data_IF_125667346782
#
_entry.id   IF_125667346782
#
_cell.length_a   1.000
_cell.length_b   1.000
_cell.length_c   1.000
_cell.angle_alpha   90.00
_cell.angle_beta   90.00
_cell.angle_gamma   90.00
#
_symmetry.space_group_name_H-M   'P 1'
#
loop_
_entity.id
_entity.type
_entity.pdbx_description
1 polymer ?
#
# COMPACT_ATOMS: atom_id res chain seq x y z
N UNK A 1 -6.35 -27.62 10.87
CA UNK A 1 -6.09 -26.38 11.33
C UNK A 1 -6.42 -25.27 10.32
N UNK A 2 -6.53 -23.88 11.30
CA UNK A 2 -6.76 -23.13 10.30
C UNK A 2 -5.36 -22.41 9.81
N UNK A 3 -6.17 -22.15 8.47
CA UNK A 3 -4.42 -21.77 7.42
C UNK A 3 -4.09 -20.29 8.12
N UNK A 4 -2.65 -20.11 7.99
CA UNK A 4 -1.93 -18.65 7.89
C UNK A 4 -1.22 -18.34 6.81
N UNK A 5 -1.99 -17.04 6.32
CA UNK A 5 -1.05 -16.74 5.17
C UNK A 5 -0.61 -15.08 5.10
N UNK A 6 0.85 -15.43 4.86
CA UNK A 6 1.45 -13.75 5.35
C UNK A 6 1.79 -13.43 4.07
N UNK A 7 1.55 -12.16 3.62
CA UNK A 7 1.58 -11.36 2.63
C UNK A 7 2.50 -10.14 2.58
N UNK A 8 3.96 -10.85 2.24
CA UNK A 8 5.18 -9.41 2.22
C UNK A 8 4.56 -8.53 0.95
N UNK A 9 4.78 -7.18 1.68
CA UNK A 9 4.88 -5.50 1.39
C UNK A 9 5.56 -4.58 1.53
N UNK A 10 6.50 -4.48 0.12
CA UNK A 10 7.03 -2.93 0.34
C UNK A 10 6.10 -2.01 0.04
N UNK A 11 6.53 -0.55 0.46
CA UNK A 11 6.44 0.79 -0.03
C UNK A 11 6.12 0.92 -1.38
N UNK A 12 5.09 1.35 -2.23
CA UNK A 12 4.85 1.96 -3.15
C UNK A 12 3.53 1.04 -3.77
N UNK A 13 3.60 1.48 -5.36
CA UNK A 13 2.00 1.24 -6.33
C UNK A 13 1.60 -0.17 -6.50
N UNK A 14 2.03 -1.11 -6.03
CA UNK A 14 1.92 -2.69 -5.79
C UNK A 14 1.60 -3.47 -4.46
N UNK A 15 2.09 -2.60 -3.22
CA UNK A 15 1.35 -3.24 -1.78
C UNK A 15 -0.26 -3.63 -1.86
N UNK A 16 -1.04 -2.33 -2.40
CA UNK A 16 -2.35 -2.90 -1.93
C UNK A 16 -2.87 -4.14 -2.86
N UNK A 17 -2.49 -3.97 -3.97
CA UNK A 17 -2.61 -4.86 -4.99
C UNK A 17 -2.03 -7.13 -4.60
N UNK A 18 -0.94 -6.46 -4.03
CA UNK A 18 -0.45 -7.73 -3.08
C UNK A 18 -1.75 -8.21 -1.70
N UNK A 19 -2.12 -7.08 -1.49
CA UNK A 19 -2.57 -7.46 0.03
C UNK A 19 -4.31 -7.91 0.00
N UNK A 20 -4.79 -7.21 -1.66
CA UNK A 20 -5.85 -7.41 -2.06
C UNK A 20 -6.26 -9.44 -2.90
N UNK A 21 -4.56 -9.47 -3.47
CA UNK A 21 -4.35 -11.13 -3.70
C UNK A 21 -4.47 -11.81 -2.44
N UNK A 22 -3.85 -11.50 -1.69
CA UNK A 22 -3.76 -12.66 -0.62
C UNK A 22 -5.07 -12.63 0.29
N UNK A 23 -5.84 -11.60 0.32
CA UNK A 23 -7.38 -11.32 0.86
C UNK A 23 -8.41 -12.20 0.06
N UNK A 24 -7.86 -12.50 -1.22
CA UNK A 24 -8.79 -13.05 -1.72
C UNK A 24 -8.47 -14.80 -1.34
N UNK A 25 -7.39 -14.92 -1.53
CA UNK A 25 -7.09 -16.26 -0.79
C UNK A 25 -7.29 -16.63 0.47
N UNK A 26 -7.47 -15.89 0.96
CA UNK A 26 -7.53 -16.42 2.59
C UNK A 26 -9.39 -16.30 2.97
N UNK A 27 -9.80 -15.84 2.15
CA UNK A 27 -11.21 -16.14 1.98
C UNK A 27 -11.64 -16.87 1.27
N UNK A 28 -11.03 -17.66 0.38
CA UNK A 28 -11.01 -19.09 -0.36
C UNK A 28 -11.07 -19.97 0.38
N UNK A 29 -9.69 -19.98 1.48
CA UNK A 29 -9.00 -20.92 2.41
C UNK A 29 -9.52 -20.80 3.74
N UNK A 30 -10.56 -20.11 4.19
CA UNK A 30 -10.77 -19.57 5.50
C UNK A 30 -9.43 -19.55 6.58
N UNK A 31 -8.55 -18.87 6.00
CA UNK A 31 -7.51 -18.72 6.43
C UNK A 31 -7.18 -17.40 7.58
N UNK A 32 -6.43 -17.29 8.17
CA UNK A 32 -5.87 -16.01 9.10
C UNK A 32 -4.89 -15.14 8.28
N UNK A 33 -5.26 -14.08 7.48
CA UNK A 33 -4.45 -13.48 6.97
C UNK A 33 -3.43 -11.97 8.16
N UNK A 34 -2.35 -12.32 7.46
CA UNK A 34 -1.46 -11.43 8.06
C UNK A 34 -0.44 -10.98 7.06
N UNK A 35 -0.32 -9.64 7.15
CA UNK A 35 0.60 -8.46 6.53
C UNK A 35 1.71 -8.05 6.63
N UNK A 36 2.95 -8.19 6.25
CA UNK A 36 4.12 -8.47 6.63
C UNK A 36 4.50 -6.67 5.75
N UNK A 37 4.80 -5.65 6.37
CA UNK A 37 5.58 -4.31 5.71
C UNK A 37 6.60 -4.28 6.19
N UNK A 38 7.79 -4.29 5.45
CA UNK A 38 8.78 -4.01 5.14
C UNK A 38 10.01 -2.75 5.14
N UNK A 39 9.60 -2.24 6.79
CA UNK A 39 10.06 -0.22 6.70
C UNK A 39 11.45 -0.05 6.43
N UNK A 40 11.90 -0.11 5.33
CA UNK A 40 13.60 0.69 4.91
C UNK A 40 13.48 1.75 5.55
N UNK A 41 15.11 1.79 6.15
CA UNK A 41 15.20 2.88 6.21
C UNK A 41 15.10 4.14 5.07
N UNK A 42 14.38 5.45 4.56
CA UNK A 42 14.45 6.11 3.56
C UNK A 42 15.77 6.28 3.05
N UNK A 43 15.90 6.28 1.51
CA UNK A 43 16.43 7.63 0.96
C UNK A 43 15.43 8.36 0.81
N UNK A 44 15.57 10.05 1.00
CA UNK A 44 14.62 11.15 1.30
C UNK A 44 13.85 10.70 0.20
N UNK A 45 13.93 10.66 -0.75
CA UNK A 45 12.75 10.40 -2.21
C UNK A 45 11.47 9.58 -1.33
N UNK A 46 11.49 8.64 -0.86
CA UNK A 46 10.16 8.14 -0.48
C UNK A 46 9.33 7.76 1.00
N UNK A 47 9.70 9.50 1.52
CA UNK A 47 8.78 9.50 3.02
C UNK A 47 7.49 9.78 2.68
N UNK A 48 6.94 10.13 1.53
CA UNK A 48 5.35 10.71 1.06
C UNK A 48 5.04 9.27 0.67
N UNK A 49 5.38 8.55 0.37
CA UNK A 49 4.62 7.43 -0.21
C UNK A 49 4.70 6.47 0.79
N UNK A 50 5.58 6.45 1.82
CA UNK A 50 5.31 5.32 3.22
C UNK A 50 4.25 5.43 4.24
N UNK A 51 3.96 7.06 4.19
CA UNK A 51 2.78 7.35 5.40
C UNK A 51 1.64 7.17 4.51
N UNK A 52 1.49 7.15 3.56
CA UNK A 52 0.00 6.75 2.58
C UNK A 52 -0.39 5.52 2.50
N UNK A 53 0.68 4.88 2.17
CA UNK A 53 0.83 3.39 1.65
C UNK A 53 0.70 2.79 3.03
N UNK A 54 1.19 3.34 4.34
CA UNK A 54 1.00 2.45 6.05
C UNK A 54 -0.62 2.73 5.90
N UNK A 55 -1.14 4.38 5.79
CA UNK A 55 -2.84 4.19 5.97
C UNK A 55 -3.41 3.09 5.55
N UNK A 56 -2.96 3.13 3.98
CA UNK A 56 -3.97 2.04 2.85
C UNK A 56 -3.63 1.11 3.54
N UNK A 57 -2.65 0.54 3.69
CA UNK A 57 -2.46 -0.96 4.64
C UNK A 57 -3.41 -1.28 5.52
N UNK A 58 -3.13 -0.17 6.85
CA UNK A 58 -3.72 0.00 7.84
C UNK A 58 -5.42 -0.28 7.55
N UNK A 59 -5.84 0.02 6.61
CA UNK A 59 -7.39 0.48 6.53
C UNK A 59 -7.31 -1.04 6.11
N UNK A 60 -6.99 -1.23 4.46
CA UNK A 60 -7.18 -2.57 4.17
C UNK A 60 -6.90 -3.95 5.06
N UNK A 61 -6.13 -3.81 5.85
CA UNK A 61 -5.81 -5.00 7.36
C UNK A 61 -7.17 -4.97 7.92
N UNK A 62 -8.18 -3.39 8.05
CA UNK A 62 -9.11 -3.52 9.48
C UNK A 62 -10.08 -4.12 8.45
N UNK A 63 -10.37 -4.01 6.85
CA UNK A 63 -11.28 -4.12 6.22
C UNK A 63 -10.92 -5.98 5.71
N UNK A 64 -10.23 -6.39 5.71
CA UNK A 64 -9.85 -7.71 5.69
C UNK A 64 -9.75 -8.68 6.87
N UNK A 65 -9.70 -7.96 7.90
CA UNK A 65 -9.64 -8.64 9.11
C UNK A 65 -7.86 -8.99 9.48
N UNK A 66 -6.92 -8.74 8.89
CA UNK A 66 -6.00 -9.10 8.94
C UNK A 66 -5.25 -8.87 9.97
N UNK A 67 -3.95 -8.96 10.23
CA UNK A 67 -3.14 -8.42 11.16
C UNK A 67 -2.09 -8.11 10.79
N UNK A 68 -1.47 -6.89 10.84
CA UNK A 68 -0.68 -5.78 10.02
C UNK A 68 0.99 -5.90 10.87
N UNK A 69 2.06 -6.36 10.61
CA UNK A 69 2.84 -6.34 11.04
C UNK A 69 4.30 -5.51 10.22
N UNK A 70 4.55 -4.36 11.13
CA UNK A 70 5.61 -3.99 10.46
C UNK A 70 7.40 -4.02 11.30
N UNK A 71 8.28 -3.97 10.49
CA UNK A 71 9.57 -4.59 10.19
C UNK A 71 10.50 -4.04 9.96
N UNK A 72 11.63 -3.47 10.45
CA UNK A 72 12.54 -2.34 10.30
C UNK A 72 13.50 -3.37 9.23
N UNK A 73 13.74 -3.35 7.73
CA UNK A 73 14.36 -4.29 7.14
C UNK A 73 15.40 -3.70 6.32
N UNK A 74 16.69 -4.29 6.15
CA UNK A 74 17.67 -3.58 5.39
C UNK A 74 17.20 -4.90 4.39
N UNK A 75 17.78 -4.68 2.78
CA UNK A 75 17.93 -5.56 2.21
C UNK A 75 18.36 -6.76 2.36
N UNK A 76 19.76 -6.83 3.25
CA UNK A 76 20.41 -7.88 3.58
C UNK A 76 19.57 -9.23 4.08
N UNK A 77 18.78 -8.82 4.79
CA UNK A 77 18.03 -9.29 6.44
C UNK A 77 16.51 -9.74 6.25
N UNK A 78 16.18 -9.61 4.67
CA UNK A 78 14.72 -9.64 4.44
C UNK A 78 14.39 -10.73 4.31
N UNK A 79 15.02 -11.50 4.04
CA UNK A 79 14.99 -13.23 4.19
C UNK A 79 14.64 -13.99 6.00
N UNK A 80 15.70 -13.36 6.64
CA UNK A 80 14.93 -13.93 7.92
C UNK A 80 13.83 -13.17 8.71
N UNK A 81 13.89 -11.87 8.54
CA UNK A 81 12.46 -11.67 8.61
C UNK A 81 11.52 -12.04 8.66
N UNK A 82 10.98 -12.52 7.65
CA UNK A 82 9.94 -13.45 6.78
C UNK A 82 10.19 -14.46 7.02
N UNK A 83 11.68 -15.30 7.50
CA UNK A 83 11.68 -16.91 7.97
C UNK A 83 11.13 -16.54 9.56
N UNK A 84 11.37 -15.76 10.18
CA UNK A 84 11.10 -15.22 11.54
C UNK A 84 9.62 -15.22 11.83
N UNK A 85 8.89 -14.19 11.02
CA UNK A 85 7.48 -13.68 11.09
C UNK A 85 6.61 -15.13 10.94
N UNK A 86 7.19 -15.55 9.24
CA UNK A 86 6.39 -16.96 8.84
C UNK A 86 6.24 -17.99 10.39
N UNK A 87 7.76 -18.25 10.60
CA UNK A 87 7.41 -19.42 12.31
C UNK A 87 6.93 -18.83 13.29
N UNK A 88 6.84 -17.49 13.39
CA UNK A 88 5.92 -16.88 14.83
C UNK A 88 4.56 -16.94 14.59
N UNK A 89 4.01 -17.11 13.58
CA UNK A 89 2.48 -17.22 13.33
C UNK A 89 2.02 -18.79 12.54
N UNK A 90 3.10 -19.79 12.39
CA UNK A 90 2.99 -20.97 11.87
C UNK A 90 2.22 -20.49 9.96
N UNK A 91 2.57 -19.67 9.69
CA UNK A 91 2.38 -19.59 8.45
C UNK A 91 2.65 -20.61 7.39
N UNK A 92 1.70 -21.25 6.77
CA UNK A 92 1.03 -21.84 5.50
C UNK A 92 1.12 -21.95 4.33
N UNK A 93 1.03 -20.29 3.86
CA UNK A 93 1.51 -20.25 3.03
C UNK A 93 2.01 -18.63 2.86
N UNK A 94 2.88 -18.49 1.89
CA UNK A 94 3.44 -16.90 2.04
C UNK A 94 3.22 -16.41 0.53
N UNK A 95 2.84 -14.89 0.37
CA UNK A 95 2.57 -14.46 -0.92
C UNK A 95 3.55 -13.16 -1.17
N UNK A 96 4.26 -13.09 -2.04
CA UNK A 96 5.33 -12.23 -2.75
C UNK A 96 5.01 -11.59 -3.60
N UNK A 97 5.52 -10.55 -4.16
CA UNK A 97 5.52 -9.66 -5.74
C UNK A 97 7.10 -10.08 -6.60
N UNK A 98 6.77 -10.60 -7.60
CA UNK A 98 7.74 -10.68 -8.72
C UNK A 98 8.75 -9.57 -8.91
N UNK A 99 8.58 -8.19 -8.83
CA UNK A 99 9.23 -7.05 -8.89
C UNK A 99 10.78 -6.97 -8.19
N UNK A 100 9.64 -7.60 -6.80
CA UNK A 100 10.43 -7.81 -5.53
C UNK A 100 11.46 -9.26 -4.84
N UNK A 101 10.98 -9.81 -5.81
CA UNK A 101 12.11 -11.26 -5.74
C UNK A 101 13.46 -10.80 -6.71
N UNK A 102 13.07 -10.10 -8.00
CA UNK A 102 13.62 -9.72 -8.85
C UNK A 102 14.90 -8.34 -7.93
N UNK A 103 14.43 -7.98 -7.26
CA UNK A 103 15.21 -6.74 -6.87
C UNK A 103 16.11 -7.30 -5.25
N UNK A 104 15.31 -8.43 -5.24
CA UNK A 104 16.36 -8.87 -3.78
C UNK A 104 17.25 -9.82 -4.46
N UNK A 105 16.90 -10.40 -5.30
CA UNK A 105 18.11 -11.28 -6.40
C UNK A 105 19.10 -10.40 -6.87
N UNK A 106 18.94 -9.54 -6.93
CA UNK A 106 19.81 -8.34 -7.24
C UNK A 106 20.60 -7.60 -6.10
N UNK A 107 20.27 -7.76 -4.77
CA UNK A 107 20.94 -7.22 -3.97
C UNK A 107 21.26 -8.24 -2.92
N UNK A 108 21.28 -10.08 -2.44
CA UNK A 108 20.92 -10.66 -2.07
C UNK A 108 22.39 -11.66 -2.77
N UNK A 109 22.28 -12.00 -4.17
CA UNK A 109 22.74 -12.84 -5.27
C UNK A 109 22.49 -14.06 -5.09
N UNK A 110 21.46 -14.21 -4.65
CA UNK A 110 20.53 -15.93 -4.85
C UNK A 110 19.15 -15.39 -4.74
N UNK A 111 18.02 -16.17 -5.12
CA UNK A 111 17.10 -16.06 -5.31
C UNK A 111 15.95 -16.13 -4.15
N UNK A 112 15.22 -14.98 -3.57
CA UNK A 112 14.80 -15.48 -2.11
C UNK A 112 13.75 -15.91 -2.26
N UNK A 113 13.12 -17.01 -3.55
CA UNK A 113 12.27 -17.92 -3.57
C UNK A 113 13.11 -19.01 -3.15
N UNK A 114 13.95 -19.18 -3.53
CA UNK A 114 14.90 -20.46 -3.42
C UNK A 114 14.94 -20.21 -2.12
N UNK A 115 15.55 -19.76 -1.47
CA UNK A 115 15.68 -19.39 0.40
C UNK A 115 14.52 -19.33 1.01
N UNK A 116 13.18 -18.57 0.85
CA UNK A 116 12.28 -19.74 1.12
C UNK A 116 12.00 -20.84 1.47
N UNK A 117 11.93 -21.30 0.13
CA UNK A 117 11.22 -22.91 0.14
C UNK A 117 12.71 -23.46 0.78
N UNK A 118 13.38 -23.15 0.96
CA UNK A 118 14.78 -24.27 1.52
C UNK A 118 14.66 -24.10 2.98
N UNK A 119 13.74 -22.70 3.75
CA UNK A 119 13.86 -22.52 5.00
C UNK A 119 12.62 -22.68 5.73
N UNK A 120 11.35 -22.59 4.77
CA UNK A 120 9.61 -22.72 4.91
C UNK A 120 9.49 -23.70 3.98
N UNK A 121 9.89 -25.26 3.96
CA UNK A 121 9.38 -26.07 2.91
C UNK A 121 8.20 -26.59 3.79
N UNK A 122 7.32 -25.78 4.57
CA UNK A 122 5.71 -26.34 5.18
C UNK A 122 5.00 -25.25 4.76
N UNK A 123 5.44 -24.62 3.73
CA UNK A 123 4.35 -23.53 3.61
C UNK A 123 4.32 -23.28 1.92
N UNK A 124 3.36 -23.13 0.92
CA UNK A 124 3.37 -22.53 -0.06
C UNK A 124 3.50 -21.41 -0.39
N UNK A 125 4.11 -21.44 -1.18
CA UNK A 125 5.01 -19.91 -1.88
C UNK A 125 4.00 -19.32 -3.04
N UNK A 126 3.73 -18.35 -3.28
CA UNK A 126 2.63 -17.55 -4.07
C UNK A 126 3.26 -16.30 -4.80
N UNK A 127 3.71 -16.76 -5.96
CA UNK A 127 4.12 -15.56 -6.65
C UNK A 127 3.75 -14.76 -7.52
N UNK A 128 2.96 -13.41 -6.78
CA UNK A 128 1.93 -12.58 -7.87
C UNK A 128 3.07 -11.47 -9.27
N UNK A 129 2.54 -11.98 -10.04
CA UNK A 129 3.39 -11.15 -11.08
C UNK A 129 3.15 -10.14 -11.31
N UNK A 130 4.06 -9.25 -12.27
CA UNK A 130 4.21 -7.57 -12.09
C UNK A 130 2.43 -7.50 -12.87
N UNK A 131 1.79 -6.26 -12.65
CA UNK A 131 0.72 -5.80 -13.76
C UNK A 131 1.27 -5.92 -15.37
N UNK A 132 0.37 -6.71 -16.14
CA UNK A 132 0.37 -6.40 -17.74
C UNK A 132 0.30 -4.82 -18.28
N UNK A 133 1.12 -4.61 -18.72
CA UNK A 133 0.68 -3.13 -19.54
C UNK A 133 -0.77 -2.93 -19.64
N UNK A 134 -1.43 -3.45 -20.21
CA UNK A 134 -3.13 -3.45 -20.46
C UNK A 134 -3.82 -3.72 -18.85
N UNK A 135 -3.26 -4.29 -17.97
CA UNK A 135 -4.29 -4.74 -16.97
C UNK A 135 -4.21 -3.36 -15.96
N UNK A 136 -5.36 -2.78 -15.47
CA UNK A 136 -5.75 -1.22 -15.08
C UNK A 136 -4.93 -1.75 -13.93
N UNK A 137 -3.66 -0.74 -13.50
CA UNK A 137 -3.08 -0.95 -12.39
C UNK A 137 -4.02 -0.75 -11.02
N UNK A 138 -4.59 -1.16 -10.56
CA UNK A 138 -5.66 -0.93 -9.10
C UNK A 138 -5.14 0.54 -8.62
N UNK A 139 -3.69 0.61 -9.04
CA UNK A 139 -3.13 2.39 -8.75
C UNK A 139 -2.87 3.19 -9.93
N UNK A 140 -3.94 4.25 -10.10
CA UNK A 140 -3.82 4.67 -11.52
C UNK A 140 -3.03 6.36 -10.82
N UNK A 141 -2.09 6.31 -10.29
CA UNK A 141 -1.08 7.55 -10.03
C UNK A 141 0.14 7.85 -10.50
N UNK A 142 0.35 9.20 -10.53
CA UNK A 142 1.78 9.17 -10.41
C UNK A 142 2.66 9.03 -8.75
N UNK A 143 3.67 9.13 -8.66
CA UNK A 143 3.87 9.25 -6.92
C UNK A 143 3.58 10.22 -6.30
N UNK A 144 3.33 10.27 -4.99
CA UNK A 144 2.81 11.37 -3.74
C UNK A 144 3.66 12.22 -3.68
N UNK A 145 2.91 13.30 -3.86
CA UNK A 145 3.43 14.66 -3.72
C UNK A 145 2.85 15.56 -2.49
N UNK A 146 3.49 15.68 -1.47
CA UNK A 146 3.23 16.57 -0.55
C UNK A 146 1.91 17.94 -0.65
N UNK A 147 0.99 18.05 -0.38
CA UNK A 147 0.27 19.22 -0.83
C UNK A 147 -1.10 19.79 0.04
N UNK A 148 -1.04 20.85 0.00
CA UNK A 148 -2.28 21.43 1.32
C UNK A 148 -3.65 21.55 0.56
N UNK A 149 -4.50 21.55 1.49
CA UNK A 149 -5.91 22.43 0.94
C UNK A 149 -6.11 23.75 1.59
N UNK A 150 -6.34 24.28 0.69
CA UNK A 150 -7.18 25.94 1.37
C UNK A 150 -9.08 25.75 1.32
N UNK A 151 -9.70 26.34 1.93
CA UNK A 151 -10.84 26.24 1.99
C UNK A 151 -11.25 27.44 1.00
N UNK A 152 -11.93 27.48 0.18
CA UNK A 152 -12.69 28.79 -0.64
C UNK A 152 -13.80 28.95 0.06
N UNK A 153 -14.43 30.44 -0.53
CA UNK A 153 -15.74 31.12 0.56
C UNK A 153 -16.74 30.54 -0.11
N UNK A 154 -16.63 29.32 -0.99
CA UNK A 154 -18.08 28.52 -1.96
C UNK A 154 -17.93 27.21 -1.86
N UNK A 155 -16.94 26.70 0.20
CA UNK A 155 -17.11 25.66 0.35
C UNK A 155 -16.53 25.07 -0.11
N UNK A 156 -15.92 25.03 -1.79
CA UNK A 156 -14.83 24.05 -2.21
C UNK A 156 -13.55 24.27 -1.65
N UNK A 157 -12.31 23.02 -1.66
CA UNK A 157 -11.27 23.44 -1.61
C UNK A 157 -9.79 23.43 -2.40
N UNK A 158 -8.77 24.44 -2.25
CA UNK A 158 -8.17 24.52 -3.45
C UNK A 158 -6.52 23.92 -3.25
N UNK A 159 -6.20 22.53 -4.06
CA UNK A 159 -4.84 21.90 -3.76
C UNK A 159 -3.47 22.67 -4.16
N UNK A 160 -2.76 23.36 -3.23
CA UNK A 160 -1.29 23.60 -3.54
C UNK A 160 -0.42 22.95 -3.40
N UNK A 161 0.59 23.40 -3.86
CA UNK A 161 2.12 22.24 -3.45
C UNK A 161 3.12 23.13 -2.55
N UNK A 162 3.09 24.39 -2.52
CA UNK A 162 3.62 25.42 -1.84
C UNK A 162 3.27 25.56 0.01
N UNK A 163 3.52 25.18 0.53
CA UNK A 163 3.15 25.58 2.08
C UNK A 163 2.84 27.10 2.30
N UNK A 164 2.09 27.61 2.68
CA UNK A 164 1.09 28.65 2.99
C UNK A 164 0.88 28.48 4.28
N UNK A 165 0.60 29.49 5.64
CA UNK A 165 0.28 29.73 6.69
C UNK A 165 -0.89 29.63 6.64
N UNK A 166 -1.74 29.18 7.72
CA UNK A 166 -3.12 28.88 7.48
C UNK A 166 -3.44 27.77 6.63
N UNK A 167 -3.35 26.50 5.95
CA UNK A 167 -3.73 25.46 5.20
C UNK A 167 -4.83 24.70 6.01
N UNK A 168 -6.16 24.55 5.80
CA UNK A 168 -6.48 23.79 6.41
C UNK A 168 -6.42 22.23 5.99
N UNK A 169 -6.03 21.78 5.29
CA UNK A 169 -5.48 20.18 5.37
C UNK A 169 -4.05 20.28 4.72
N UNK A 170 -2.92 19.25 5.64
CA UNK A 170 -1.96 19.35 5.11
C UNK A 170 -2.01 17.39 4.87
N UNK A 171 -2.16 16.94 3.68
CA UNK A 171 -2.31 15.87 3.02
C UNK A 171 -1.16 15.44 1.90
N UNK A 172 -1.21 14.64 0.95
CA UNK A 172 -0.24 13.67 -0.04
C UNK A 172 -1.27 13.59 -1.21
N UNK A 173 -0.68 14.24 -2.57
CA UNK A 173 -1.71 14.27 -3.30
C UNK A 173 -1.13 13.32 -4.69
N UNK A 174 -2.06 12.22 -5.39
CA UNK A 174 -1.91 11.34 -6.16
C UNK A 174 -2.36 11.77 -7.50
N UNK A 175 -1.50 12.48 -8.08
CA UNK A 175 -2.09 13.20 -9.43
C UNK A 175 -2.11 11.28 -10.64
N UNK A 176 -3.86 11.69 -11.26
CA UNK A 176 -3.99 10.57 -11.63
C UNK A 176 -2.68 10.27 -13.01
N UNK A 177 -2.24 9.06 -14.00
CA UNK A 177 -1.57 9.10 -14.71
C UNK A 177 -2.29 9.83 -16.23
N UNK A 178 -1.68 10.03 -16.96
CA UNK A 178 -2.39 10.49 -18.43
C UNK A 178 -2.69 12.10 -18.33
N UNK A 179 -2.88 12.77 -17.24
CA UNK A 179 -3.48 13.88 -17.14
C UNK A 179 -2.54 15.32 -17.19
N UNK A 180 -2.76 16.71 -17.81
CA UNK A 180 -1.91 17.65 -18.54
C UNK A 180 -2.65 18.46 -16.81
N UNK A 181 -3.77 18.21 -16.36
CA UNK A 181 -4.49 18.70 -15.24
C UNK A 181 -4.33 18.18 -13.65
N UNK A 182 -4.43 18.99 -12.77
CA UNK A 182 -4.43 18.29 -10.92
C UNK A 182 -5.50 17.41 -11.20
N UNK A 183 -5.70 16.45 -11.89
CA UNK A 183 -6.71 15.49 -11.25
C UNK A 183 -6.00 14.21 -10.90
N UNK A 184 -6.92 13.74 -9.61
CA UNK A 184 -6.20 12.62 -8.61
C UNK A 184 -6.66 12.61 -7.39
N UNK A 185 -6.01 12.03 -6.54
CA UNK A 185 -6.52 12.14 -5.18
C UNK A 185 -5.69 12.67 -4.03
N UNK A 186 -6.30 13.35 -3.19
CA UNK A 186 -5.85 13.93 -1.99
C UNK A 186 -6.35 12.97 -0.78
N UNK A 187 -5.04 12.42 -0.47
CA UNK A 187 -5.19 11.86 0.90
C UNK A 187 -4.58 12.68 2.48
N UNK A 188 -5.76 12.73 3.47
CA UNK A 188 -5.03 13.68 4.43
C UNK A 188 -6.10 12.99 5.51
N UNK A 189 -5.49 13.54 6.56
CA UNK A 189 -5.86 12.54 8.25
C UNK A 189 -7.12 13.64 8.99
N UNK A 190 -7.96 13.25 9.07
CA UNK A 190 -8.95 14.16 9.84
C UNK A 190 -9.85 13.11 11.14
N UNK A 191 -9.71 13.79 12.23
CA UNK A 191 -10.27 13.21 13.48
C UNK A 191 -9.67 11.48 13.43
N UNK A 192 -8.11 11.63 13.56
CA UNK A 192 -7.55 10.40 13.32
C UNK A 192 -8.19 9.09 12.28
N UNK A 193 -8.62 9.45 11.70
CA UNK A 193 -8.89 8.40 9.73
C UNK A 193 -8.22 9.59 9.07
N UNK A 194 -8.06 8.79 7.96
CA UNK A 194 -7.36 8.86 6.47
C UNK A 194 -8.26 9.15 5.94
N UNK A 195 -8.69 10.29 4.93
CA UNK A 195 -9.90 10.77 3.94
C UNK A 195 -9.20 10.61 2.82
N UNK A 196 -9.56 10.10 1.47
CA UNK A 196 -9.32 10.16 0.24
C UNK A 196 -10.77 11.21 -0.75
N UNK A 197 -10.16 12.19 -1.12
CA UNK A 197 -11.29 13.07 -1.55
C UNK A 197 -10.43 13.03 -2.76
N UNK A 198 -11.57 13.27 -3.99
CA UNK A 198 -11.10 13.80 -5.27
C UNK A 198 -11.04 14.70 -5.70
N UNK A 199 -10.11 15.47 -6.33
CA UNK A 199 -9.13 16.55 -6.93
C UNK A 199 -9.57 15.96 -8.67
N UNK A 200 -10.36 17.32 -8.83
CA UNK A 200 -10.24 17.51 -10.46
C UNK A 200 -10.29 19.08 -10.66
N UNK A 201 -9.13 19.33 -11.38
CA UNK A 201 -8.28 20.04 -11.98
C UNK A 201 -7.90 21.12 -10.91
N UNK A 202 -7.51 20.86 -10.02
CA UNK A 202 -6.87 21.42 -8.44
C UNK A 202 -8.19 21.71 -7.56
N UNK A 203 -9.10 20.73 -7.88
CA UNK A 203 -10.24 21.67 -6.76
C UNK A 203 -10.92 20.59 -5.99
N UNK A 204 -11.07 20.36 -4.91
CA UNK A 204 -11.80 19.69 -4.11
C UNK A 204 -13.10 20.46 -4.07
N UNK A 205 -14.36 19.82 -4.76
CA UNK A 205 -15.41 20.19 -4.89
C UNK A 205 -16.51 19.82 -3.14
N UNK A 206 -16.12 18.84 -2.44
CA UNK A 206 -16.59 18.04 -1.09
C UNK A 206 -15.65 17.64 -0.50
N UNK A 207 -15.98 17.27 0.71
CA UNK A 207 -14.32 16.30 1.33
C UNK A 207 -15.52 15.02 1.84
N UNK A 208 -16.03 14.31 0.67
CA UNK A 208 -16.23 13.27 1.02
C UNK A 208 -15.46 12.17 0.45
N UNK A 209 -15.33 11.59 1.46
CA UNK A 209 -14.10 10.08 1.37
C UNK A 209 -14.72 9.42 -0.26
N UNK A 210 -14.10 8.98 -1.01
CA UNK A 210 -14.23 8.12 -1.94
C UNK A 210 -15.08 6.75 -1.93
N UNK A 211 -15.18 6.22 -0.47
CA UNK A 211 -15.26 5.01 -0.37
C UNK A 211 -16.89 4.96 0.26
N UNK A 212 -17.05 6.58 0.89
CA UNK A 212 -18.70 6.80 1.07
C UNK A 212 -19.55 7.05 -0.42
N UNK A 213 -18.59 7.85 -1.31
CA UNK A 213 -19.57 7.71 -2.66
C UNK A 213 -19.91 6.32 -3.63
N UNK A 214 -19.11 5.73 -3.53
CA UNK A 214 -19.35 4.37 -4.20
C UNK A 214 -20.32 3.76 -3.85
N UNK A 215 -20.77 3.42 -1.97
CA UNK A 215 -21.99 3.09 -1.50
C UNK A 215 -23.65 3.98 -2.13
N UNK A 216 -23.26 5.39 -2.74
CA UNK A 216 -25.03 5.96 -2.89
C UNK A 216 -24.87 5.97 -4.65
N UNK A 217 -23.90 5.08 -5.02
CA UNK A 217 -24.31 4.58 -6.53
C UNK A 217 -25.08 3.51 -6.75
N UNK A 218 -25.08 2.57 -5.48
CA UNK A 218 -25.45 1.25 -5.34
C UNK A 218 -27.35 1.25 -5.14
#
# INVERSE_FOLDING_TARGET
>A
MAENILVCVNYGHHGARLIKRGSELAKTTEANLYILVFDSLPQDDYKNDREVDMSIFKEMATDYGAELIVEESHAHNISKVIKRIAKEIDATQIVIGQRVENLWTALIGGSIIDILLHDIPSADLHVVPKPRADEEEDWNFERGVTAYLYKNDDHTYTLNFDHQKNCDYEGVFFKYLQTDFNNGLFAFQKDNRVFEVRVNDGVVESLVDIDEEKDRML
#
